data_IF_323742257534
#
_entry.id   IF_323742257534
#
_cell.length_a   1.000
_cell.length_b   1.000
_cell.length_c   1.000
_cell.angle_alpha   90.00
_cell.angle_beta   90.00
_cell.angle_gamma   90.00
#
_symmetry.space_group_name_H-M   'P 1'
#
loop_
_entity.id
_entity.type
_entity.pdbx_description
1 polymer ?
2 non-polymer ?
3 non-polymer ?
4 water ?
#
# COMPACT_ATOMS: atom_id res chain seq x y z
N UNK A 1 -5.69 -20.19 -12.27
CA UNK A 1 -4.93 -19.52 -13.36
C UNK A 1 -4.01 -18.46 -12.77
N UNK A 2 -3.61 -17.45 -13.56
CA UNK A 2 -2.69 -16.45 -13.05
C UNK A 2 -3.41 -15.68 -11.93
N UNK A 3 -2.65 -14.88 -11.20
CA UNK A 3 -3.22 -13.88 -10.25
C UNK A 3 -3.61 -12.69 -11.11
N UNK A 4 -4.69 -12.01 -10.75
CA UNK A 4 -5.13 -10.81 -11.45
C UNK A 4 -4.62 -9.56 -10.73
N UNK A 5 -4.17 -8.62 -11.52
CA UNK A 5 -3.54 -7.37 -11.03
C UNK A 5 -4.02 -6.18 -11.83
N UNK A 6 -4.05 -5.02 -11.20
CA UNK A 6 -4.42 -3.73 -11.83
C UNK A 6 -3.35 -2.71 -11.52
N UNK A 7 -2.96 -1.92 -12.48
CA UNK A 7 -2.08 -0.77 -12.24
C UNK A 7 -2.88 0.37 -11.62
N UNK A 8 -2.30 1.05 -10.66
CA UNK A 8 -3.00 2.16 -10.00
C UNK A 8 -2.04 3.10 -9.27
N UNK A 9 -2.52 4.28 -8.93
CA UNK A 9 -1.89 5.16 -7.95
C UNK A 9 -2.81 5.30 -6.74
N UNK A 10 -2.21 5.74 -5.64
CA UNK A 10 -2.97 6.01 -4.43
C UNK A 10 -2.69 7.45 -4.04
N UNK A 11 -3.70 8.13 -3.50
CA UNK A 11 -3.48 9.42 -2.80
C UNK A 11 -4.21 9.39 -1.46
N UNK A 12 -3.59 9.98 -0.43
CA UNK A 12 -4.20 10.04 0.92
C UNK A 12 -5.40 11.02 0.87
N UNK A 13 -6.19 11.03 1.93
CA UNK A 13 -7.46 11.77 1.89
C UNK A 13 -7.19 13.27 1.97
N UNK A 14 -5.95 13.65 2.23
CA UNK A 14 -5.57 15.08 2.14
C UNK A 14 -5.06 15.37 0.76
N UNK A 15 -5.12 14.37 -0.14
CA UNK A 15 -4.75 14.40 -1.58
C UNK A 15 -3.23 14.54 -1.73
N UNK A 16 -2.46 13.96 -0.82
CA UNK A 16 -1.01 13.77 -1.03
C UNK A 16 -0.73 12.53 -1.87
N UNK A 17 0.15 12.66 -2.83
CA UNK A 17 0.66 11.62 -3.72
C UNK A 17 1.83 10.90 -3.04
N UNK A 18 2.08 9.67 -3.49
CA UNK A 18 3.19 8.83 -2.95
C UNK A 18 4.33 8.74 -3.97
N UNK A 19 5.53 8.95 -3.46
CA UNK A 19 6.79 8.94 -4.26
C UNK A 19 7.82 8.09 -3.52
N UNK A 20 8.86 7.64 -4.24
CA UNK A 20 10.01 6.93 -3.62
C UNK A 20 10.80 7.88 -2.71
N UNK A 21 11.34 7.35 -1.62
CA UNK A 21 12.21 8.06 -0.65
C UNK A 21 13.41 7.13 -0.46
N UNK A 22 14.29 7.10 -1.45
CA UNK A 22 15.37 6.09 -1.49
C UNK A 22 14.79 4.75 -1.88
N UNK A 23 15.59 3.66 -1.84
CA UNK A 23 15.16 2.41 -2.46
C UNK A 23 14.04 1.62 -1.77
N UNK A 24 13.90 1.77 -0.47
CA UNK A 24 12.99 0.91 0.33
C UNK A 24 12.02 1.73 1.23
N UNK A 25 11.74 2.92 0.78
CA UNK A 25 10.73 3.75 1.53
C UNK A 25 9.93 4.55 0.53
N UNK A 26 8.69 4.85 0.92
CA UNK A 26 7.83 5.80 0.19
C UNK A 26 7.62 7.00 1.10
N UNK A 27 7.36 8.14 0.47
CA UNK A 27 6.92 9.35 1.22
C UNK A 27 5.72 9.98 0.50
N UNK A 28 5.00 10.84 1.22
CA UNK A 28 3.79 11.46 0.71
C UNK A 28 3.96 12.99 0.67
N UNK A 29 3.61 13.51 -0.45
CA UNK A 29 3.69 14.97 -0.65
C UNK A 29 2.62 15.42 -1.62
N UNK A 30 2.30 16.70 -1.43
CA UNK A 30 1.40 17.40 -2.34
C UNK A 30 2.08 17.59 -3.69
N UNK A 31 1.48 17.14 -4.77
CA UNK A 31 2.04 17.10 -6.14
C UNK A 31 0.96 17.47 -7.11
N UNK A 32 1.35 18.22 -8.16
CA UNK A 32 0.46 18.57 -9.25
C UNK A 32 1.36 18.92 -10.43
N UNK A 33 0.84 18.72 -11.61
CA UNK A 33 1.55 19.15 -12.84
C UNK A 33 2.65 18.18 -13.21
N UNK A 34 3.78 18.71 -13.68
CA UNK A 34 4.89 17.86 -14.21
C UNK A 34 5.32 16.88 -13.12
N UNK A 35 5.45 17.34 -11.88
CA UNK A 35 6.03 16.54 -10.77
C UNK A 35 5.14 15.30 -10.54
N UNK A 36 3.96 15.17 -11.17
CA UNK A 36 3.05 14.00 -10.93
C UNK A 36 3.67 12.74 -11.53
N UNK A 37 4.54 12.90 -12.50
CA UNK A 37 5.29 11.77 -13.08
C UNK A 37 6.12 11.03 -12.01
N UNK A 38 6.46 11.69 -10.90
CA UNK A 38 7.31 11.08 -9.84
C UNK A 38 6.49 10.03 -9.08
N UNK A 39 5.16 10.13 -9.08
CA UNK A 39 4.34 9.27 -8.20
C UNK A 39 4.56 7.77 -8.50
N UNK A 40 4.47 6.98 -7.47
CA UNK A 40 4.62 5.52 -7.56
C UNK A 40 3.38 4.96 -8.23
N UNK A 41 3.60 4.08 -9.18
CA UNK A 41 2.56 3.24 -9.77
C UNK A 41 2.63 1.87 -9.14
N UNK A 42 1.51 1.46 -8.59
CA UNK A 42 1.36 0.15 -7.95
C UNK A 42 0.81 -0.85 -8.95
N UNK A 43 1.20 -2.08 -8.78
CA UNK A 43 0.47 -3.23 -9.32
C UNK A 43 -0.26 -3.85 -8.16
N UNK A 44 -1.56 -3.67 -8.08
CA UNK A 44 -2.40 -4.21 -6.98
C UNK A 44 -2.87 -5.58 -7.39
N UNK A 45 -2.42 -6.63 -6.71
CA UNK A 45 -2.82 -8.03 -7.00
C UNK A 45 -3.96 -8.45 -6.06
N UNK A 46 -4.90 -9.24 -6.59
CA UNK A 46 -6.06 -9.70 -5.82
C UNK A 46 -5.76 -11.12 -5.35
N UNK A 47 -5.46 -11.25 -4.08
CA UNK A 47 -4.77 -12.44 -3.56
C UNK A 47 -5.71 -13.29 -2.72
N UNK A 48 -5.21 -14.46 -2.36
CA UNK A 48 -5.92 -15.37 -1.43
C UNK A 48 -6.04 -14.75 -0.04
N UNK A 49 -7.18 -14.93 0.60
CA UNK A 49 -7.39 -14.49 1.98
C UNK A 49 -8.87 -14.35 2.31
N UNK A 50 -9.19 -14.21 3.59
CA UNK A 50 -10.56 -13.88 4.09
C UNK A 50 -11.11 -12.63 3.38
N UNK A 51 -12.34 -12.69 2.85
CA UNK A 51 -12.91 -11.66 1.96
C UNK A 51 -14.37 -11.41 2.36
N UNK A 52 -14.84 -10.17 2.26
CA UNK A 52 -16.28 -9.81 2.38
C UNK A 52 -16.61 -8.72 1.35
N UNK A 53 -17.85 -8.25 1.32
CA UNK A 53 -18.28 -7.29 0.26
C UNK A 53 -17.30 -6.14 0.21
N UNK A 54 -16.94 -5.62 1.38
CA UNK A 54 -16.22 -4.32 1.44
C UNK A 54 -14.76 -4.50 1.89
N UNK A 55 -14.29 -5.75 2.03
CA UNK A 55 -12.94 -6.13 2.55
C UNK A 55 -12.27 -7.13 1.60
N UNK A 56 -11.26 -6.69 0.85
CA UNK A 56 -10.73 -7.47 -0.31
C UNK A 56 -9.23 -7.61 -0.09
N UNK A 57 -8.67 -8.82 -0.01
CA UNK A 57 -7.24 -8.97 0.28
C UNK A 57 -6.42 -8.68 -0.96
N UNK A 58 -5.41 -7.79 -0.82
CA UNK A 58 -4.58 -7.40 -1.98
C UNK A 58 -3.11 -7.48 -1.56
N UNK A 59 -2.24 -7.50 -2.56
CA UNK A 59 -0.82 -7.20 -2.38
C UNK A 59 -0.58 -5.93 -3.18
N UNK A 60 0.21 -5.04 -2.59
CA UNK A 60 0.66 -3.76 -3.19
C UNK A 60 2.12 -3.90 -3.60
N UNK A 61 2.34 -4.50 -4.78
CA UNK A 61 3.64 -4.49 -5.47
C UNK A 61 3.81 -3.19 -6.23
N UNK A 62 5.04 -2.85 -6.60
CA UNK A 62 5.36 -1.71 -7.50
C UNK A 62 5.34 -2.25 -8.94
N UNK A 63 4.72 -1.52 -9.86
CA UNK A 63 4.50 -1.98 -11.25
C UNK A 63 5.85 -2.39 -11.88
N UNK A 64 5.93 -3.65 -12.31
CA UNK A 64 7.09 -4.27 -13.01
C UNK A 64 8.39 -4.07 -12.22
N UNK A 65 8.30 -4.06 -10.89
CA UNK A 65 9.49 -4.13 -10.01
C UNK A 65 9.23 -5.25 -9.00
N UNK A 66 10.28 -5.94 -8.57
CA UNK A 66 10.16 -7.03 -7.57
C UNK A 66 10.26 -6.39 -6.18
N UNK A 67 9.35 -5.45 -5.89
CA UNK A 67 9.29 -4.70 -4.61
C UNK A 67 7.83 -4.68 -4.15
N UNK A 68 7.55 -5.24 -2.96
CA UNK A 68 6.19 -5.30 -2.39
C UNK A 68 6.20 -4.54 -1.10
N UNK A 69 5.12 -3.84 -0.80
CA UNK A 69 4.88 -3.42 0.60
C UNK A 69 4.67 -4.66 1.48
N UNK A 70 5.24 -4.60 2.69
CA UNK A 70 5.44 -5.75 3.59
C UNK A 70 5.29 -5.31 5.05
N UNK A 71 4.55 -6.06 5.87
CA UNK A 71 4.36 -5.71 7.29
C UNK A 71 5.14 -6.73 8.10
N UNK A 72 6.11 -6.22 8.85
CA UNK A 72 6.98 -7.10 9.67
C UNK A 72 7.16 -6.40 11.01
N UNK A 73 7.56 -7.21 11.99
CA UNK A 73 8.00 -6.63 13.26
C UNK A 73 9.41 -6.08 13.07
N UNK A 74 9.64 -4.84 13.47
CA UNK A 74 11.02 -4.29 13.42
C UNK A 74 11.29 -3.66 14.77
N UNK A 75 12.44 -3.96 15.38
CA UNK A 75 12.73 -3.49 16.76
C UNK A 75 11.41 -3.64 17.55
N UNK A 76 10.78 -4.82 17.43
CA UNK A 76 9.56 -5.27 18.16
C UNK A 76 8.30 -4.45 17.85
N UNK A 77 8.18 -3.79 16.71
CA UNK A 77 6.93 -3.07 16.37
C UNK A 77 6.46 -3.48 14.96
N UNK A 78 5.13 -3.56 14.69
CA UNK A 78 4.61 -3.70 13.31
C UNK A 78 5.07 -2.48 12.51
N UNK A 79 5.79 -2.73 11.42
CA UNK A 79 6.30 -1.67 10.54
C UNK A 79 5.99 -2.04 9.08
N UNK A 80 5.96 -0.99 8.27
CA UNK A 80 5.82 -1.10 6.81
C UNK A 80 7.20 -1.08 6.20
N UNK A 81 7.51 -2.04 5.36
CA UNK A 81 8.77 -2.04 4.62
C UNK A 81 8.47 -2.33 3.15
N UNK A 82 9.43 -1.99 2.30
CA UNK A 82 9.44 -2.40 0.89
C UNK A 82 10.33 -3.58 0.87
N UNK A 83 9.91 -4.72 0.39
CA UNK A 83 10.69 -5.95 0.43
C UNK A 83 10.89 -6.46 -1.00
N UNK A 84 12.13 -6.86 -1.32
CA UNK A 84 12.54 -7.51 -2.59
C UNK A 84 12.07 -8.96 -2.63
N UNK A 85 11.70 -9.46 -3.82
CA UNK A 85 11.31 -10.86 -3.98
C UNK A 85 11.97 -11.39 -5.24
N UNK A 86 11.89 -12.69 -5.42
CA UNK A 86 12.40 -13.31 -6.65
C UNK A 86 11.44 -12.98 -7.77
N UNK A 87 11.86 -12.23 -8.82
CA UNK A 87 10.94 -11.84 -9.89
C UNK A 87 10.49 -13.02 -10.77
N UNK A 88 10.69 -14.26 -10.28
CA UNK A 88 10.34 -15.52 -10.98
C UNK A 88 9.19 -16.24 -10.26
N UNK A 89 8.85 -15.85 -9.02
CA UNK A 89 7.78 -16.52 -8.23
C UNK A 89 6.72 -15.51 -7.78
N UNK A 90 6.76 -14.28 -8.29
CA UNK A 90 5.83 -13.16 -7.95
C UNK A 90 5.42 -12.46 -9.24
N UNK A 91 4.21 -11.84 -9.31
CA UNK A 91 3.20 -11.95 -8.27
C UNK A 91 2.53 -13.32 -8.35
N UNK A 92 2.04 -13.81 -7.22
CA UNK A 92 1.32 -15.11 -7.12
C UNK A 92 -0.02 -14.87 -6.43
N UNK A 93 -0.90 -15.87 -6.46
CA UNK A 93 -2.24 -15.79 -5.83
C UNK A 93 -2.10 -15.96 -4.32
N UNK A 94 -1.26 -16.90 -3.87
CA UNK A 94 -1.04 -17.21 -2.44
C UNK A 94 0.16 -16.40 -1.92
N UNK A 95 0.00 -15.08 -1.81
CA UNK A 95 1.08 -14.23 -1.28
C UNK A 95 1.21 -14.50 0.21
N UNK A 96 2.44 -14.50 0.72
CA UNK A 96 2.72 -14.66 2.15
C UNK A 96 2.01 -13.55 2.94
N UNK A 97 1.68 -13.80 4.20
CA UNK A 97 0.74 -12.94 4.92
C UNK A 97 1.30 -11.54 5.14
N UNK A 98 2.61 -11.38 5.27
CA UNK A 98 3.24 -10.07 5.50
C UNK A 98 2.96 -9.15 4.30
N UNK A 99 2.63 -9.70 3.13
CA UNK A 99 2.41 -8.87 1.92
C UNK A 99 0.93 -8.53 1.77
N UNK A 100 0.04 -9.07 2.61
CA UNK A 100 -1.40 -8.94 2.35
C UNK A 100 -1.97 -7.79 3.16
N UNK A 101 -2.77 -6.99 2.46
CA UNK A 101 -3.56 -5.89 3.05
C UNK A 101 -5.01 -6.20 2.76
N UNK A 102 -5.83 -5.94 3.74
CA UNK A 102 -7.28 -5.87 3.52
C UNK A 102 -7.65 -4.48 3.03
N UNK A 103 -8.07 -4.42 1.78
CA UNK A 103 -8.55 -3.17 1.19
C UNK A 103 -10.02 -3.02 1.56
N UNK A 104 -10.29 -2.04 2.38
CA UNK A 104 -11.61 -1.81 3.02
C UNK A 104 -12.20 -0.54 2.44
N UNK A 105 -13.41 -0.61 1.92
CA UNK A 105 -14.10 0.54 1.30
C UNK A 105 -15.10 1.05 2.32
N UNK A 106 -14.85 2.23 2.90
CA UNK A 106 -15.85 2.91 3.80
C UNK A 106 -16.02 4.35 3.31
N UNK A 107 -17.28 4.74 3.05
CA UNK A 107 -17.66 6.14 2.73
C UNK A 107 -16.76 6.65 1.61
N UNK A 108 -16.70 5.89 0.53
CA UNK A 108 -16.12 6.33 -0.76
C UNK A 108 -14.61 6.53 -0.63
N UNK A 109 -13.99 5.99 0.42
CA UNK A 109 -12.53 6.00 0.63
C UNK A 109 -12.06 4.57 0.88
N UNK A 110 -10.76 4.37 0.79
CA UNK A 110 -10.13 3.06 0.99
C UNK A 110 -9.21 3.12 2.20
N UNK A 111 -9.21 2.06 2.97
CA UNK A 111 -8.20 1.86 4.00
C UNK A 111 -7.50 0.56 3.64
N UNK A 112 -6.25 0.45 4.02
CA UNK A 112 -5.45 -0.76 3.76
C UNK A 112 -4.92 -1.25 5.11
N UNK A 113 -5.68 -2.21 5.65
CA UNK A 113 -5.29 -2.85 6.91
C UNK A 113 -4.27 -3.98 6.70
N UNK A 114 -3.26 -4.07 7.55
CA UNK A 114 -2.37 -5.26 7.50
C UNK A 114 -3.15 -6.55 7.79
N UNK A 115 -3.12 -7.55 6.92
CA UNK A 115 -3.75 -8.85 7.24
C UNK A 115 -2.95 -9.44 8.42
N UNK A 116 -1.66 -9.26 8.50
CA UNK A 116 -0.77 -9.88 9.54
C UNK A 116 -1.05 -9.22 10.87
N UNK A 117 -1.29 -7.91 10.89
CA UNK A 117 -1.38 -7.12 12.13
C UNK A 117 -2.72 -6.42 12.12
N UNK A 118 -3.76 -7.04 12.71
CA UNK A 118 -5.10 -6.45 12.74
C UNK A 118 -5.06 -5.06 13.35
N UNK A 119 -5.80 -4.14 12.70
CA UNK A 119 -6.01 -2.75 13.11
C UNK A 119 -4.77 -1.88 12.99
N UNK A 120 -3.81 -2.34 12.20
CA UNK A 120 -2.65 -1.54 11.73
C UNK A 120 -2.88 -1.24 10.25
N UNK A 121 -2.66 0.00 9.90
CA UNK A 121 -3.07 0.56 8.58
C UNK A 121 -1.92 1.26 7.91
N UNK A 122 -1.89 1.14 6.58
CA UNK A 122 -1.04 2.07 5.80
C UNK A 122 -1.48 3.50 6.16
N UNK A 123 -0.51 4.31 6.52
CA UNK A 123 -0.72 5.67 7.08
C UNK A 123 0.22 6.69 6.46
N UNK A 124 -0.25 7.94 6.43
CA UNK A 124 0.65 9.07 6.16
C UNK A 124 0.55 10.09 7.28
N UNK A 125 1.55 10.94 7.34
CA UNK A 125 1.55 12.10 8.25
C UNK A 125 0.84 13.28 7.59
N UNK A 126 0.39 14.23 8.42
CA UNK A 126 -0.12 15.50 7.86
C UNK A 126 0.97 16.35 7.21
N UNK A 127 2.16 16.35 7.76
CA UNK A 127 3.31 17.08 7.22
C UNK A 127 3.69 16.50 5.87
N UNK A 128 4.29 17.34 5.06
CA UNK A 128 4.79 17.01 3.72
C UNK A 128 6.11 16.25 3.86
N UNK A 129 6.38 15.35 2.91
CA UNK A 129 7.69 14.71 2.70
C UNK A 129 8.09 13.82 3.87
N UNK A 130 7.13 13.12 4.49
CA UNK A 130 7.39 12.18 5.60
C UNK A 130 7.04 10.78 5.10
N UNK A 131 7.65 9.75 5.70
CA UNK A 131 7.46 8.38 5.24
C UNK A 131 6.00 7.95 5.33
N UNK A 132 5.67 7.07 4.41
CA UNK A 132 4.48 6.20 4.54
C UNK A 132 4.83 5.14 5.58
N UNK A 133 3.91 4.81 6.46
CA UNK A 133 4.23 3.94 7.60
C UNK A 133 3.04 3.12 7.95
N UNK A 134 3.25 2.15 8.82
CA UNK A 134 2.16 1.38 9.39
C UNK A 134 1.76 1.95 10.75
N UNK A 135 0.52 2.37 10.86
CA UNK A 135 0.01 3.04 12.05
C UNK A 135 -1.01 2.18 12.72
N UNK A 136 -1.00 2.16 14.06
CA UNK A 136 -1.80 1.23 14.88
C UNK A 136 -3.13 1.84 15.29
N UNK A 137 -3.62 2.87 14.59
CA UNK A 137 -5.05 3.25 14.70
C UNK A 137 -5.53 3.99 13.44
N UNK A 138 -6.73 3.61 12.95
CA UNK A 138 -7.55 4.37 11.97
C UNK A 138 -8.29 5.50 12.71
N UNK A 139 -7.64 6.13 13.70
CA UNK A 139 -8.11 7.33 14.43
C UNK A 139 -6.95 8.31 14.64
N UNK A 140 -7.22 9.61 14.89
CA UNK A 140 -6.22 10.61 15.34
C UNK A 140 -5.70 11.51 14.22
N UNK A 141 -4.46 12.00 14.35
CA UNK A 141 -3.85 13.03 13.46
C UNK A 141 -3.35 12.39 12.15
N UNK A 142 -2.87 11.15 12.21
CA UNK A 142 -2.35 10.46 11.02
C UNK A 142 -3.50 10.04 10.10
N UNK A 143 -3.18 9.93 8.82
CA UNK A 143 -4.18 9.75 7.77
C UNK A 143 -4.16 8.28 7.35
N UNK A 144 -5.30 7.62 7.35
CA UNK A 144 -5.44 6.17 7.07
C UNK A 144 -6.40 5.94 5.92
N UNK A 145 -6.93 6.98 5.27
CA UNK A 145 -7.89 6.88 4.16
C UNK A 145 -7.20 7.32 2.89
N UNK A 146 -7.52 6.67 1.80
CA UNK A 146 -6.93 6.89 0.48
C UNK A 146 -7.99 6.84 -0.59
N UNK A 147 -7.69 7.38 -1.76
CA UNK A 147 -8.38 7.08 -3.00
C UNK A 147 -7.42 6.44 -3.98
N UNK A 148 -7.97 5.63 -4.88
CA UNK A 148 -7.19 4.91 -5.91
C UNK A 148 -7.54 5.58 -7.24
N UNK A 149 -6.53 5.71 -8.09
CA UNK A 149 -6.71 6.13 -9.51
C UNK A 149 -6.25 4.97 -10.35
N UNK A 150 -7.00 4.56 -11.32
CA UNK A 150 -6.67 3.46 -12.24
C UNK A 150 -5.76 4.06 -13.32
N UNK A 151 -4.74 3.29 -13.68
CA UNK A 151 -3.67 3.67 -14.63
C UNK A 151 -3.75 2.67 -15.81
N UNK A 152 -3.49 3.12 -17.04
CA UNK A 152 -3.40 2.23 -18.24
C UNK A 152 -2.31 1.18 -18.02
X LIG B 1 -0.14 -18.17 -9.25
X LIG B 1 0.97 -18.96 -9.71
X LIG B 1 -1.39 -18.79 -9.65
X LIG B 1 -0.09 -18.08 -7.82
X LIG B 1 -0.07 -16.85 -9.84
X LIG C 1 8.96 -16.77 3.08
X LIG C 1 8.90 -15.84 1.95
X LIG C 1 8.73 -18.10 2.58
X LIG C 1 10.25 -16.67 3.71
X LIG C 1 7.93 -16.47 4.06
X LIG D 1 7.45 5.58 -11.76
X LIG D 1 7.29 4.47 -10.95
X LIG D 1 6.66 3.30 -11.47
X LIG D 1 6.45 2.21 -10.67
X LIG D 1 6.85 2.22 -9.36
X LIG D 1 7.48 3.34 -8.82
X LIG D 1 8.42 5.67 -9.00
X LIG D 1 10.37 6.37 -10.39
X LIG D 1 12.82 6.36 -10.08
X LIG D 1 11.29 7.44 -8.56
X LIG D 1 11.45 6.78 -9.60
X LIG D 1 8.97 6.71 -10.03
X LIG D 1 8.07 6.83 -11.31
X LIG D 1 7.72 4.49 -9.61
#
# INVERSE_FOLDING_TARGET
>A
APVRSLNCTLRDSQQKSLVMSGPYELKALHLQGQDMEQQVVFSMSFVQGEESNDKIPVALGLKEKNLYLSCVLKDDKPTLQLESVDPKNYPKKKMEKRFVFNKIEINNKLEFESAQFPNWYISTSQAENMPVFLGGTKGGQDITDFTMQFVSS
>B hetero
1 SO4 S O1 O2 O3 O4
>C hetero
1 SO4 S O1 O2 O3 O4
>D hetero
1 S7G N1 C4 C5 C6 C7 C8 C10 N C O C1 C2 C3 C9
#
